data_IF_950381499095
#
_entry.id   IF_950381499095
#
_cell.length_a   1.000
_cell.length_b   1.000
_cell.length_c   1.000
_cell.angle_alpha   90.00
_cell.angle_beta   90.00
_cell.angle_gamma   90.00
#
_symmetry.space_group_name_H-M   'P 1'
#
loop_
_entity.id
_entity.type
_entity.pdbx_description
1 polymer ?
#
# COMPACT_ATOMS: atom_id res chain seq x y z
N UNK A 1 -8.17 -11.82 5.18
CA UNK A 1 -7.35 -11.89 4.13
C UNK A 1 -6.47 -13.54 4.44
N UNK A 2 -6.10 -13.79 5.89
CA UNK A 2 -5.60 -15.44 5.97
C UNK A 2 -5.94 -16.03 5.03
N UNK A 3 -7.32 -16.73 5.63
CA UNK A 3 -8.22 -18.09 5.10
C UNK A 3 -8.22 -18.14 3.69
N UNK A 4 -8.58 -16.66 2.89
CA UNK A 4 -8.83 -16.50 1.64
C UNK A 4 -7.04 -16.69 1.16
N UNK A 5 -6.48 -16.37 1.36
CA UNK A 5 -4.71 -17.06 0.62
C UNK A 5 -4.29 -18.01 1.27
N UNK A 6 -4.77 -18.76 1.76
CA UNK A 6 -3.66 -20.42 2.49
C UNK A 6 -5.44 -21.14 1.32
N UNK A 7 -6.43 -20.74 1.07
CA UNK A 7 -7.36 -21.38 0.44
C UNK A 7 -6.61 -21.10 -0.99
N UNK A 8 -6.05 -20.03 -2.10
CA UNK A 8 -5.93 -19.90 -2.99
C UNK A 8 -4.39 -20.60 -3.02
N UNK A 9 -3.73 -20.49 -2.30
CA UNK A 9 -2.41 -21.25 -2.37
C UNK A 9 -2.29 -22.88 -2.43
N UNK A 10 -3.73 -23.29 -1.92
CA UNK A 10 -3.30 -24.50 -1.76
C UNK A 10 -4.46 -25.21 -2.95
N UNK A 11 -5.79 -24.80 -2.73
CA UNK A 11 -6.67 -24.87 -3.77
C UNK A 11 -6.26 -24.51 -5.64
N UNK A 12 -6.05 -23.36 -5.85
CA UNK A 12 -5.95 -22.89 -7.20
C UNK A 12 -4.37 -23.16 -7.07
N UNK A 13 -3.34 -22.84 -6.49
CA UNK A 13 -1.77 -22.74 -7.08
C UNK A 13 -1.37 -24.31 -6.58
N UNK A 14 -2.27 -25.36 -5.99
CA UNK A 14 -2.20 -26.39 -5.79
C UNK A 14 -0.26 -26.73 -5.03
N UNK A 15 -0.31 -26.08 -4.19
CA UNK A 15 0.84 -25.67 -3.52
C UNK A 15 0.82 -26.34 -2.04
N UNK A 16 1.28 -27.76 -2.12
CA UNK A 16 1.55 -28.85 -0.77
C UNK A 16 3.16 -28.54 -0.06
N UNK A 17 2.89 -28.35 1.18
CA UNK A 17 4.05 -28.33 1.76
C UNK A 17 3.58 -28.59 2.91
N UNK A 18 4.43 -29.21 3.71
CA UNK A 18 4.26 -29.62 5.35
C UNK A 18 4.77 -28.53 6.35
N UNK A 19 5.55 -27.26 5.71
CA UNK A 19 6.00 -25.68 6.61
C UNK A 19 4.38 -25.44 7.03
N UNK A 20 4.19 -24.97 8.39
CA UNK A 20 3.34 -23.78 8.29
C UNK A 20 3.49 -22.45 8.00
N UNK A 21 2.23 -22.47 7.35
CA UNK A 21 2.60 -20.61 7.16
C UNK A 21 2.23 -20.05 8.67
N UNK A 22 3.11 -19.14 8.78
CA UNK A 22 3.50 -18.02 9.64
C UNK A 22 2.72 -16.52 9.41
N UNK A 23 1.72 -16.37 9.99
CA UNK A 23 1.08 -15.05 9.63
C UNK A 23 2.02 -13.49 10.40
N UNK A 24 2.70 -14.07 11.14
CA UNK A 24 3.45 -13.32 11.90
C UNK A 24 4.88 -14.25 12.59
N UNK A 25 5.73 -13.80 11.93
CA UNK A 25 6.71 -14.79 12.94
C UNK A 25 7.32 -14.03 13.79
N UNK A 26 7.44 -13.90 15.04
CA UNK A 26 8.32 -12.98 15.68
C UNK A 26 10.15 -13.11 15.51
N UNK A 27 10.34 -14.05 15.54
CA UNK A 27 12.01 -14.14 15.31
C UNK A 27 12.25 -14.20 13.73
N UNK A 28 11.37 -14.02 12.81
CA UNK A 28 12.06 -12.95 11.59
C UNK A 28 11.66 -11.63 12.00
N UNK A 29 11.00 -11.24 12.83
CA UNK A 29 10.76 -9.81 12.73
C UNK A 29 11.99 -9.12 14.34
N UNK A 30 12.43 -10.30 14.85
CA UNK A 30 13.68 -9.58 15.69
C UNK A 30 14.81 -9.27 14.57
N UNK A 31 14.67 -10.40 13.98
CA UNK A 31 16.17 -10.20 12.69
C UNK A 31 15.76 -9.25 11.51
N UNK A 32 14.65 -8.63 11.59
CA UNK A 32 14.57 -7.65 10.26
C UNK A 32 15.38 -6.50 10.77
N UNK A 33 16.19 -6.32 9.11
CA UNK A 33 16.93 -5.66 8.91
C UNK A 33 16.27 -3.67 9.10
N UNK A 34 16.24 -3.05 9.83
CA UNK A 34 15.43 -1.75 10.07
C UNK A 34 16.37 -0.75 9.39
N UNK A 35 17.50 -1.22 8.96
CA UNK A 35 18.19 -0.14 7.98
C UNK A 35 17.52 0.45 7.17
N UNK A 36 17.37 1.69 7.15
CA UNK A 36 16.62 2.42 5.88
C UNK A 36 16.89 2.15 4.35
N UNK A 37 18.12 1.25 4.22
CA UNK A 37 18.28 1.17 2.62
C UNK A 37 18.99 1.81 1.96
N UNK A 38 19.66 3.15 3.08
CA UNK A 38 20.28 4.46 2.23
C UNK A 38 21.59 3.76 2.45
N UNK A 39 22.47 3.63 1.66
CA UNK A 39 23.73 3.02 1.62
C UNK A 39 25.16 4.11 2.35
N UNK A 40 24.30 5.71 2.31
CA UNK A 40 24.65 6.85 2.45
C UNK A 40 24.09 8.28 3.74
N UNK A 41 22.70 7.50 4.16
CA UNK A 41 22.18 8.17 5.19
C UNK A 41 21.84 7.71 6.31
N UNK A 42 21.38 9.09 7.27
CA UNK A 42 20.88 8.58 8.36
C UNK A 42 19.39 8.75 7.96
N UNK A 43 18.80 7.56 8.46
CA UNK A 43 17.26 7.54 8.57
C UNK A 43 16.72 6.59 8.89
N UNK A 44 15.45 6.37 9.55
CA UNK A 44 14.65 5.28 9.37
C UNK A 44 14.22 4.28 8.21
N UNK A 45 14.30 3.64 8.10
CA UNK A 45 12.87 2.56 7.28
C UNK A 45 12.23 3.41 6.62
N UNK A 46 11.89 3.92 5.06
CA UNK A 46 11.16 4.70 4.68
C UNK A 46 11.52 5.10 3.15
N UNK A 47 10.17 4.96 2.25
CA UNK A 47 9.79 4.22 -0.01
C UNK A 47 9.87 5.96 -0.02
N UNK A 48 9.11 6.67 0.34
CA UNK A 48 8.81 8.21 -0.05
C UNK A 48 9.83 8.92 -0.96
N UNK A 49 11.28 8.60 -0.59
CA UNK A 49 12.06 8.95 -1.49
C UNK A 49 12.24 7.99 -2.70
N UNK A 50 12.08 6.79 -2.59
CA UNK A 50 12.00 6.07 -3.75
C UNK A 50 10.88 5.67 -4.80
N UNK A 51 9.22 6.26 -4.16
CA UNK A 51 8.62 6.56 -4.73
C UNK A 51 8.32 7.59 -5.60
N UNK A 52 9.06 8.76 -4.91
CA UNK A 52 9.33 10.04 -5.55
C UNK A 52 10.06 10.13 -6.77
N UNK A 53 11.13 9.15 -7.23
CA UNK A 53 12.14 9.17 -7.47
C UNK A 53 11.44 7.99 -9.02
N UNK A 54 10.96 7.01 -8.51
CA UNK A 54 10.52 6.22 -9.66
C UNK A 54 9.13 6.74 -10.03
N UNK A 55 8.17 7.36 -9.59
CA UNK A 55 7.18 8.53 -10.31
C UNK A 55 7.99 9.48 -11.15
N UNK A 56 9.16 10.08 -10.68
CA UNK A 56 9.80 11.03 -11.63
C UNK A 56 10.10 10.51 -13.04
N UNK A 57 10.98 9.45 -12.74
CA UNK A 57 11.20 8.61 -13.66
C UNK A 57 10.11 8.20 -14.58
N UNK A 58 9.30 7.24 -14.05
CA UNK A 58 8.37 6.77 -15.09
C UNK A 58 6.62 7.66 -14.90
N UNK A 59 6.71 8.91 -15.30
CA UNK A 59 5.37 9.89 -15.54
C UNK A 59 3.80 9.22 -15.69
N UNK A 60 4.07 7.78 -15.90
CA UNK A 60 2.64 7.09 -16.24
C UNK A 60 2.77 5.98 -15.22
N UNK A 61 3.59 6.03 -13.81
CA UNK A 61 3.42 5.53 -12.90
C UNK A 61 2.19 6.12 -11.89
N UNK A 62 1.10 5.41 -11.61
CA UNK A 62 0.24 5.89 -10.39
C UNK A 62 0.14 4.69 -9.52
N UNK A 63 -0.36 6.13 -8.39
CA UNK A 63 -0.42 5.10 -7.08
C UNK A 63 -1.56 5.53 -6.13
N UNK A 64 -1.85 4.79 -5.55
CA UNK A 64 -3.63 4.62 -5.03
C UNK A 64 -2.87 4.02 -3.23
N UNK A 65 -3.26 4.88 -2.60
CA UNK A 65 -3.09 5.19 -1.14
C UNK A 65 -5.16 5.38 -0.35
N UNK A 66 -4.91 4.12 0.32
CA UNK A 66 -6.37 3.78 0.92
C UNK A 66 -6.22 3.80 2.48
N UNK A 67 -6.96 4.32 2.93
CA UNK A 67 -7.05 4.42 4.74
C UNK A 67 -8.40 4.80 5.62
N UNK A 68 -8.73 4.23 6.28
CA UNK A 68 -9.96 4.44 7.27
C UNK A 68 -9.90 5.82 8.43
N UNK A 69 -10.36 6.27 7.95
CA UNK A 69 -10.43 7.39 8.68
C UNK A 69 -10.12 7.50 10.78
N UNK A 70 -10.37 6.02 11.14
CA UNK A 70 -10.16 5.60 12.48
C UNK A 70 -8.93 4.62 12.83
N UNK A 71 -8.10 4.74 11.78
CA UNK A 71 -7.14 3.79 11.58
C UNK A 71 -5.84 4.23 12.31
N UNK A 72 -5.58 3.41 13.40
CA UNK A 72 -4.79 3.99 14.28
C UNK A 72 -3.20 3.02 14.45
N UNK A 73 -3.43 1.84 13.32
CA UNK A 73 -2.45 1.62 13.40
C UNK A 73 -1.55 1.75 12.56
N UNK A 74 -2.16 2.47 11.04
CA UNK A 74 -1.37 3.54 10.10
C UNK A 74 -2.35 4.60 10.02
N UNK A 75 -2.16 5.44 10.94
CA UNK A 75 -2.17 6.61 10.71
C UNK A 75 -2.39 7.55 9.45
N UNK A 76 -4.03 8.02 8.71
CA UNK A 76 -4.12 8.47 7.77
C UNK A 76 -3.18 9.72 7.58
N UNK A 77 -3.01 10.67 8.09
CA UNK A 77 -2.39 11.55 8.46
C UNK A 77 -0.99 11.63 8.05
N UNK A 78 -0.44 10.58 8.53
CA UNK A 78 1.15 10.64 8.09
C UNK A 78 1.29 10.53 6.76
N UNK A 79 0.32 9.55 6.13
CA UNK A 79 0.47 9.10 4.78
C UNK A 79 0.22 10.92 3.80
N UNK A 80 -0.70 11.54 4.61
CA UNK A 80 -1.25 12.93 3.97
C UNK A 80 0.00 13.71 4.27
N UNK A 81 0.82 14.26 5.21
CA UNK A 81 1.92 14.34 5.46
C UNK A 81 3.24 14.48 4.65
N UNK A 82 3.45 12.78 4.36
CA UNK A 82 4.69 11.99 3.53
C UNK A 82 4.31 12.54 2.20
N UNK A 83 3.21 12.31 1.64
CA UNK A 83 3.18 12.86 0.17
C UNK A 83 3.13 14.01 -0.12
N UNK A 84 2.87 15.11 0.62
CA UNK A 84 3.28 16.52 0.59
C UNK A 84 4.68 16.88 0.31
N UNK A 85 5.05 16.18 1.50
CA UNK A 85 6.21 16.22 1.66
C UNK A 85 7.27 15.90 0.72
N UNK A 86 6.42 14.69 -0.49
CA UNK A 86 7.31 14.73 -1.45
C UNK A 86 7.95 15.74 -2.45
N UNK A 87 7.21 16.95 -2.76
CA UNK A 87 7.32 17.59 -3.62
C UNK A 87 7.06 17.33 -5.21
N UNK A 88 6.39 16.42 -5.49
CA UNK A 88 6.52 15.75 -6.73
C UNK A 88 6.12 17.36 -7.97
N UNK A 89 6.71 16.98 -9.20
CA UNK A 89 6.35 17.55 -9.78
C UNK A 89 4.74 18.07 -10.45
N UNK A 90 4.09 19.24 -10.28
CA UNK A 90 2.67 19.32 -10.81
C UNK A 90 2.01 18.66 -12.05
N UNK A 91 3.00 17.99 -12.90
CA UNK A 91 2.83 17.32 -13.73
C UNK A 91 2.07 15.83 -13.75
N UNK A 92 2.84 15.41 -12.38
CA UNK A 92 2.98 13.95 -12.40
C UNK A 92 2.35 14.05 -11.28
N UNK A 93 1.99 14.59 -10.17
CA UNK A 93 0.74 15.12 -8.74
C UNK A 93 -0.17 14.32 -8.99
N UNK A 94 -1.11 14.46 -10.11
CA UNK A 94 -2.39 13.61 -10.02
C UNK A 94 -2.44 12.03 -10.33
N UNK A 95 -1.52 11.84 -10.68
CA UNK A 95 -1.04 10.31 -10.74
C UNK A 95 -1.05 9.82 -9.20
N UNK A 96 -0.54 10.09 -8.34
CA UNK A 96 -0.94 10.05 -6.82
C UNK A 96 -2.20 10.09 -6.03
N UNK A 97 -2.79 9.36 -5.54
CA UNK A 97 -3.95 9.19 -5.10
C UNK A 97 -3.77 8.74 -3.43
N UNK A 98 -4.81 9.68 -2.55
CA UNK A 98 -4.84 9.37 -1.55
C UNK A 98 -6.29 9.53 -0.94
N UNK A 99 -7.13 8.25 -0.52
CA UNK A 99 -8.83 8.31 -0.17
C UNK A 99 -8.58 7.68 0.96
N UNK A 100 -9.41 8.57 1.71
CA UNK A 100 -10.21 8.26 3.11
C UNK A 100 -11.30 7.61 3.38
N UNK A 101 -11.69 6.64 3.69
CA UNK A 101 -13.21 6.29 3.93
C UNK A 101 -13.64 5.89 5.08
N UNK A 102 -14.80 5.65 5.56
CA UNK A 102 -15.17 5.27 7.36
C UNK A 102 -14.87 4.44 7.72
N UNK A 103 -14.73 4.40 8.62
CA UNK A 103 -13.92 3.09 9.25
C UNK A 103 -12.58 2.89 9.76
N UNK A 104 -12.05 1.82 10.61
CA UNK A 104 -11.03 1.81 11.06
C UNK A 104 -9.88 1.16 10.24
N UNK A 105 -8.87 0.39 11.06
CA UNK A 105 -7.85 -0.13 9.52
C UNK A 105 -8.20 -0.74 9.02
N UNK A 106 -9.11 -1.50 9.20
CA UNK A 106 -9.78 -2.49 8.08
C UNK A 106 -11.21 -2.27 7.69
N UNK A 107 -11.32 -0.90 6.87
CA UNK A 107 -12.49 -0.08 6.64
C UNK A 107 -13.18 -0.67 5.96
N UNK A 108 -13.03 -1.48 4.95
CA UNK A 108 -13.83 -2.09 4.02
C UNK A 108 -14.35 -3.53 4.53
N UNK A 109 -14.79 -3.91 5.89
CA UNK A 109 -15.18 -4.39 6.41
C UNK A 109 -16.30 -3.79 6.56
N UNK A 110 -16.78 -2.44 6.68
CA UNK A 110 -17.45 -1.51 6.43
C UNK A 110 -18.37 -1.46 5.12
N UNK A 111 -19.96 -1.94 4.91
CA UNK A 111 -20.32 -2.25 3.65
C UNK A 111 -20.19 -0.77 3.15
N UNK A 112 -20.69 0.16 3.57
CA UNK A 112 -20.45 1.58 2.14
C UNK A 112 -19.01 1.64 1.93
N UNK A 113 -18.09 1.66 2.72
CA UNK A 113 -16.88 1.90 2.76
C UNK A 113 -16.02 1.11 1.74
N UNK A 114 -16.84 -0.45 1.56
CA UNK A 114 -15.92 -1.46 0.91
C UNK A 114 -16.61 -1.01 -0.79
N UNK A 115 -17.74 -0.77 -0.67
CA UNK A 115 -18.42 -0.56 -2.15
C UNK A 115 -17.75 0.87 -2.45
N UNK A 116 -18.04 1.83 -1.88
CA UNK A 116 -16.89 2.81 -2.95
C UNK A 116 -15.71 2.71 -2.65
N UNK A 117 -14.85 1.77 -1.69
CA UNK A 117 -13.91 1.21 -2.37
C UNK A 117 -13.75 0.54 -3.33
N UNK A 118 -14.35 -0.50 -3.41
CA UNK A 118 -14.12 -1.26 -4.61
C UNK A 118 -14.30 -0.25 -5.85
N UNK A 119 -15.60 0.78 -5.85
CA UNK A 119 -15.78 1.23 -7.16
C UNK A 119 -14.86 2.46 -7.64
N UNK A 120 -13.92 3.31 -6.55
CA UNK A 120 -12.53 4.12 -6.68
C UNK A 120 -11.31 3.25 -6.97
N UNK A 121 -11.28 1.94 -6.63
CA UNK A 121 -10.19 0.94 -6.94
C UNK A 121 -10.68 0.37 -8.71
N UNK A 122 -11.64 -0.09 -9.19
CA UNK A 122 -12.03 -0.01 -10.37
C UNK A 122 -11.84 1.02 -11.26
N UNK A 123 -12.33 2.21 -10.89
CA UNK A 123 -11.69 3.59 -11.97
C UNK A 123 -10.54 3.61 -12.23
N UNK A 124 -9.67 3.92 -10.88
CA UNK A 124 -8.12 3.91 -10.57
C UNK A 124 -7.31 2.73 -11.85
N UNK A 125 -7.63 1.67 -11.48
CA UNK A 125 -7.05 0.81 -12.90
C UNK A 125 -7.42 0.35 -13.98
N UNK A 126 -9.01 0.86 -14.14
CA UNK A 126 -9.23 1.50 -15.69
C UNK A 126 -8.80 2.83 -16.35
N UNK A 127 -8.19 3.69 -15.39
CA UNK A 127 -7.63 4.84 -16.19
C UNK A 127 -6.12 4.09 -15.96
N UNK A 128 -5.73 3.22 -15.42
CA UNK A 128 -3.73 3.30 -15.19
C UNK A 128 -3.62 1.89 -16.51
N UNK A 129 -4.82 1.41 -16.98
CA UNK A 129 -4.78 0.48 -18.31
C UNK A 129 -4.97 1.01 -19.62
N UNK A 130 -5.98 2.56 -18.98
CA UNK A 130 -6.12 3.13 -20.83
C UNK A 130 -4.94 3.56 -21.40
N UNK A 131 -4.56 3.63 -22.27
CA UNK A 131 -3.68 4.10 -23.25
C UNK A 131 -3.63 5.63 -23.36
N UNK A 132 -2.58 6.57 -22.91
CA UNK A 132 -2.19 7.60 -23.15
C UNK A 132 -2.06 8.27 -24.53
#
# INVERSE_FOLDING_TARGET
LTAGMNSYVREQLKFETDISYEILNKEVSKEWNWKSGLEWGQGYVGVAENLKHSMSTNKHLKAFIAHGVFDLVTPYFGSVVVTRQMSLDPAITPNLILKIYEGGHMFYTHATSREIFFEDARQFFQQALSPK
#
